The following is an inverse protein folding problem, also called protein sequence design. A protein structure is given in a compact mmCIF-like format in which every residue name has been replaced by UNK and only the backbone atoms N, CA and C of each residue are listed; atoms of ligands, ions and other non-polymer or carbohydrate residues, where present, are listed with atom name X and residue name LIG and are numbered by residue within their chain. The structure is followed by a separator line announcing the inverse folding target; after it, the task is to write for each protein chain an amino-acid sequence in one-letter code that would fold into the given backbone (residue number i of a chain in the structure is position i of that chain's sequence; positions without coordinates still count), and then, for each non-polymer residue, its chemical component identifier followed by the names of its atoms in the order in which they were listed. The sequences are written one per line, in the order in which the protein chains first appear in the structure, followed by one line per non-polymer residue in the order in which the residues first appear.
data_IF_350355315184
#
_entry.id   IF_350355315184
#
_cell.length_a   1.000
_cell.length_b   1.000
_cell.length_c   1.000
_cell.angle_alpha   90.00
_cell.angle_beta   90.00
_cell.angle_gamma   90.00
#
_symmetry.space_group_name_H-M   'P 1'
#
loop_
_entity.id
_entity.type
_entity.pdbx_description
1 polymer ?
#
# COMPACT_ATOMS: atom_id res chain seq x y z
N UNK A 1 -10.61 -1.71 1.27
CA UNK A 1 -10.76 -2.89 1.33
C UNK A 1 -11.53 -3.75 0.26
N UNK A 2 -12.49 -3.25 -0.77
CA UNK A 2 -12.68 -3.47 -1.55
C UNK A 2 -11.91 -3.85 -2.89
N UNK A 3 -10.24 -2.88 -3.28
CA UNK A 3 -9.54 -3.36 -4.31
C UNK A 3 -9.03 -4.86 -3.33
N UNK A 4 -8.94 -4.67 -2.23
CA UNK A 4 -8.22 -6.65 -1.75
C UNK A 4 -9.31 -7.65 -2.21
N UNK A 5 -10.32 -7.27 -2.12
CA UNK A 5 -11.58 -8.32 -1.49
C UNK A 5 -11.58 -8.81 -3.28
N UNK A 6 -11.84 -7.59 -4.28
CA UNK A 6 -12.39 -7.79 -5.06
C UNK A 6 -11.52 -8.21 -6.16
N UNK A 7 -10.16 -7.71 -6.36
CA UNK A 7 -9.21 -7.80 -7.01
C UNK A 7 -8.12 -9.10 -6.65
N UNK A 8 -8.12 -8.56 -5.22
CA UNK A 8 -6.26 -9.37 -5.03
C UNK A 8 -6.79 -10.90 -4.43
N UNK A 9 -8.34 -10.49 -3.50
CA UNK A 9 -8.85 -12.48 -3.52
C UNK A 9 -9.43 -12.89 -4.63
N UNK A 10 -10.31 -11.85 -5.16
CA UNK A 10 -11.29 -12.40 -6.24
C UNK A 10 -12.93 -12.82 -6.01
N UNK A 11 -13.21 -11.82 -5.15
CA UNK A 11 -14.24 -12.19 -4.50
C UNK A 11 -15.40 -11.52 -5.26
N UNK A 12 -17.11 -11.70 -5.35
CA UNK A 12 -17.90 -10.72 -5.82
C UNK A 12 -17.77 -9.87 -5.17
N UNK A 13 -19.01 -9.09 -5.65
CA UNK A 13 -19.46 -7.85 -4.74
C UNK A 13 -19.85 -8.41 -3.53
N UNK A 14 -20.75 -9.01 -3.48
CA UNK A 14 -21.96 -9.68 -2.94
C UNK A 14 -20.88 -10.36 -1.73
N UNK A 15 -20.00 -10.90 -2.00
CA UNK A 15 -19.13 -11.73 -1.03
C UNK A 15 -18.57 -10.87 -0.05
N UNK A 16 -17.65 -9.59 -0.92
CA UNK A 16 -17.06 -8.74 -0.26
C UNK A 16 -17.48 -8.05 0.66
N UNK A 17 -19.28 -8.05 0.23
CA UNK A 17 -20.24 -6.69 1.38
C UNK A 17 -20.44 -7.22 2.35
N UNK A 18 -21.12 -8.54 2.03
CA UNK A 18 -21.06 -9.59 3.27
C UNK A 18 -19.86 -10.28 4.41
N UNK A 19 -18.55 -9.55 3.55
CA UNK A 19 -18.04 -10.36 5.01
C UNK A 19 -17.16 -9.54 5.41
N UNK A 20 -17.12 -9.80 6.77
CA UNK A 20 -16.21 -8.74 8.10
C UNK A 20 -15.18 -8.42 7.83
N UNK A 21 -15.02 -7.46 7.63
CA UNK A 21 -13.41 -6.45 7.47
C UNK A 21 -11.89 -7.25 7.91
N UNK A 22 -12.24 -7.89 9.01
CA UNK A 22 -11.34 -8.74 9.56
C UNK A 22 -11.33 -9.81 9.30
N UNK A 23 -12.30 -10.37 8.71
CA UNK A 23 -11.71 -11.44 7.70
C UNK A 23 -11.11 -11.46 6.09
N UNK A 24 -11.78 -10.43 5.70
CA UNK A 24 -10.88 -9.87 4.54
C UNK A 24 -9.14 -9.90 4.92
N UNK A 25 -9.07 -9.26 6.00
CA UNK A 25 -7.47 -9.13 6.00
C UNK A 25 -7.04 -10.34 6.83
N UNK A 26 -7.95 -11.10 7.57
CA UNK A 26 -7.05 -12.56 7.40
C UNK A 26 -6.63 -13.29 6.24
N UNK A 27 -7.84 -13.00 5.20
CA UNK A 27 -7.79 -14.12 4.02
C UNK A 27 -6.46 -13.48 3.48
N UNK A 28 -6.35 -11.93 3.14
CA UNK A 28 -4.93 -11.36 2.77
C UNK A 28 -3.91 -11.75 3.29
N UNK A 29 -3.60 -11.77 4.57
CA UNK A 29 -2.61 -11.92 5.74
C UNK A 29 -2.02 -13.94 5.32
N UNK A 30 -2.84 -14.11 5.66
CA UNK A 30 -2.71 -15.33 5.55
C UNK A 30 -2.01 -16.14 3.37
N UNK A 31 -2.87 -14.89 2.13
CA UNK A 31 -2.39 -16.02 1.44
C UNK A 31 -0.84 -14.85 1.32
N UNK A 32 -1.09 -13.58 1.56
CA UNK A 32 1.04 -12.55 1.62
C UNK A 32 1.77 -14.29 2.50
N UNK A 33 1.73 -14.53 3.23
CA UNK A 33 2.31 -15.04 4.17
C UNK A 33 2.74 -16.61 3.68
N UNK A 34 2.04 -16.86 2.40
CA UNK A 34 2.06 -18.15 1.71
C UNK A 34 3.23 -17.98 0.78
N UNK A 35 2.37 -17.05 -0.10
CA UNK A 35 3.51 -16.45 -1.48
C UNK A 35 4.79 -16.00 0.00
N UNK A 36 5.18 -15.57 0.45
CA UNK A 36 6.70 -15.14 1.41
C UNK A 36 7.31 -16.69 1.52
N UNK A 37 6.73 -17.21 2.08
CA UNK A 37 7.25 -18.62 2.21
C UNK A 37 7.02 -19.62 0.73
N UNK A 38 7.06 -19.36 -0.04
CA UNK A 38 7.22 -19.83 -1.02
C UNK A 38 8.27 -19.49 -1.71
N UNK A 39 8.50 -17.80 -1.90
CA UNK A 39 9.38 -17.09 -2.66
C UNK A 39 10.50 -16.30 -1.87
N UNK A 40 10.32 -16.69 -0.95
CA UNK A 40 11.39 -15.85 0.15
C UNK A 40 10.97 -14.36 0.42
N UNK A 41 11.51 -13.83 1.28
CA UNK A 41 11.22 -12.48 1.38
C UNK A 41 12.62 -11.82 0.99
N UNK A 42 12.57 -10.85 -0.26
CA UNK A 42 13.56 -9.86 -0.60
C UNK A 42 13.56 -9.09 1.21
N UNK A 43 14.73 -8.47 1.45
CA UNK A 43 15.22 -7.69 2.58
C UNK A 43 14.57 -6.36 1.73
N UNK A 44 13.68 -5.81 1.92
CA UNK A 44 13.12 -4.37 1.53
C UNK A 44 14.35 -3.61 1.57
N UNK A 45 14.83 -3.43 0.40
CA UNK A 45 15.90 -1.87 0.80
C UNK A 45 15.34 -0.93 1.39
N UNK A 46 15.97 -0.33 2.61
CA UNK A 46 15.37 0.65 3.14
C UNK A 46 15.46 1.61 2.47
N UNK A 47 13.86 2.43 2.54
CA UNK A 47 13.66 3.31 1.85
C UNK A 47 13.94 4.81 2.17
N UNK A 48 15.48 4.86 1.80
CA UNK A 48 15.86 6.35 2.52
C UNK A 48 14.81 7.42 2.68
N UNK A 49 13.96 7.54 3.46
CA UNK A 49 13.47 8.97 3.80
C UNK A 49 14.45 10.13 2.48
N UNK A 50 13.93 10.25 1.85
CA UNK A 50 14.25 11.65 0.74
C UNK A 50 14.11 12.45 1.99
N UNK A 51 14.73 13.61 2.19
CA UNK A 51 14.66 14.60 3.31
C UNK A 51 13.64 15.34 2.52
N UNK A 52 12.56 15.67 2.91
CA UNK A 52 11.82 16.47 2.39
C UNK A 52 12.21 17.87 1.86
N UNK A 53 12.20 17.75 0.81
CA UNK A 53 12.19 19.64 -0.04
C UNK A 53 12.22 20.57 0.87
N UNK A 54 13.70 20.88 1.00
CA UNK A 54 14.07 22.33 1.43
C UNK A 54 12.74 23.33 1.45
N UNK A 55 13.04 24.30 2.52
CA UNK A 55 11.61 25.38 1.83
C UNK A 55 11.93 26.22 0.66
N UNK A 56 13.86 26.08 0.76
CA UNK A 56 14.44 26.70 -0.65
C UNK A 56 14.14 26.27 -2.15
N UNK A 57 13.97 24.64 -1.88
CA UNK A 57 13.85 23.93 -3.07
C UNK A 57 12.34 23.96 -3.59
N UNK A 58 11.17 24.11 -2.20
CA UNK A 58 10.13 23.94 -2.59
C UNK A 58 9.18 25.12 -3.22
N UNK A 59 10.12 26.09 -2.97
CA UNK A 59 9.92 27.67 -3.43
C UNK A 59 10.74 28.02 -4.72
N UNK A 60 11.48 27.59 -5.25
CA UNK A 60 12.18 27.31 -6.19
C UNK A 60 11.51 26.57 -7.73
N UNK A 61 11.12 25.72 -6.92
CA UNK A 61 10.05 24.49 -7.69
C UNK A 61 8.61 24.99 -8.09
N UNK A 62 7.87 25.50 -7.23
CA UNK A 62 6.57 25.91 -7.02
C UNK A 62 6.72 28.19 -7.31
N UNK A 63 7.73 28.58 -7.60
CA UNK A 63 7.80 29.95 -7.79
C UNK A 63 6.63 31.19 -6.53
N UNK A 64 6.46 31.04 -5.65
CA UNK A 64 5.43 31.20 -4.64
C UNK A 64 6.42 32.34 -3.85
N UNK A 65 6.70 33.60 -4.48
CA UNK A 65 7.66 34.38 -4.25
C UNK A 65 8.40 35.34 -5.06
N UNK A 66 7.81 36.30 -5.57
CA UNK A 66 7.63 37.57 -6.07
C UNK A 66 6.41 38.52 -5.88
N UNK A 67 6.77 39.26 -5.15
CA UNK A 67 6.32 40.87 -4.71
C UNK A 67 7.14 41.58 -5.60
#
# INVERSE_FOLDING_TARGET
MAEIALGWLGWTEEQALRTDVNAIRVAYQGRTSMLRAIFGEEDEPERKKQPITTGDQFDAMFGVGRD
#
